data_IF_088426096573
#
_entry.id   IF_088426096573
#
_cell.length_a   1.000
_cell.length_b   1.000
_cell.length_c   1.000
_cell.angle_alpha   90.00
_cell.angle_beta   90.00
_cell.angle_gamma   90.00
#
_symmetry.space_group_name_H-M   'P 1'
#
loop_
_entity.id
_entity.type
_entity.pdbx_description
1 polymer ?
#
# COMPACT_ATOMS: atom_id res chain seq x y z
N UNK A 1 16.26 3.62 0.51
CA UNK A 1 14.82 3.27 -0.17
C UNK A 1 14.12 4.30 1.07
N UNK A 2 13.08 5.13 0.38
CA UNK A 2 12.94 6.22 0.69
C UNK A 2 10.67 5.97 1.49
N UNK A 3 10.88 5.88 2.89
CA UNK A 3 9.74 5.89 3.89
C UNK A 3 8.40 6.49 2.73
N UNK A 4 8.75 7.68 2.51
CA UNK A 4 7.43 8.34 1.82
C UNK A 4 7.23 7.19 0.36
N UNK A 5 8.31 6.82 -0.17
CA UNK A 5 7.95 5.88 -1.22
C UNK A 5 7.28 4.78 -0.65
N UNK A 6 7.73 4.29 0.18
CA UNK A 6 7.06 2.93 0.77
C UNK A 6 5.62 3.10 1.09
N UNK A 7 5.40 4.59 1.99
CA UNK A 7 3.98 4.89 2.16
C UNK A 7 2.64 4.96 0.99
N UNK A 8 3.28 6.02 0.03
CA UNK A 8 2.74 5.76 -1.57
C UNK A 8 2.39 4.25 -1.77
N UNK A 9 2.98 3.36 -2.08
CA UNK A 9 3.27 2.26 -2.39
C UNK A 9 2.19 1.41 -1.60
N UNK A 10 2.07 1.79 -0.04
CA UNK A 10 1.01 0.80 0.36
C UNK A 10 -0.64 1.19 0.25
N UNK A 11 0.09 2.79 0.37
CA UNK A 11 -1.81 3.75 -0.40
C UNK A 11 -2.29 2.61 -1.39
N UNK A 12 -1.65 2.77 -2.85
CA UNK A 12 -1.99 2.37 -3.86
C UNK A 12 -2.04 0.60 -3.50
N UNK A 13 -1.25 0.06 -3.08
CA UNK A 13 -1.55 -1.57 -2.36
C UNK A 13 -3.24 -1.64 -2.18
N UNK A 14 -3.47 -0.59 -1.14
CA UNK A 14 -4.72 -1.11 -0.37
C UNK A 14 -5.53 -0.57 -1.34
N UNK A 15 -5.98 0.66 -2.48
CA UNK A 15 -6.76 1.75 -3.40
C UNK A 15 -6.90 0.05 -4.23
N UNK A 16 -5.59 -0.41 -4.83
CA UNK A 16 -5.61 -1.33 -5.86
C UNK A 16 -6.58 -2.74 -5.36
N UNK A 17 -6.66 -2.94 -4.15
CA UNK A 17 -7.29 -4.04 -3.13
C UNK A 17 -8.67 -3.63 -2.88
N UNK A 18 -9.27 -2.03 -3.51
CA UNK A 18 -10.65 -1.69 -3.07
C UNK A 18 -10.63 -1.61 -1.71
N UNK A 19 -9.58 -1.09 -0.72
CA UNK A 19 -10.44 -1.16 1.03
C UNK A 19 -10.19 -0.06 1.54
N UNK A 20 -11.12 0.15 2.50
CA UNK A 20 -10.76 1.08 3.01
C UNK A 20 -9.67 1.06 4.37
N UNK A 21 -9.47 1.87 5.03
CA UNK A 21 -8.45 1.54 6.12
C UNK A 21 -8.56 0.95 7.05
N UNK A 22 -10.25 0.82 7.57
CA UNK A 22 -10.78 0.04 8.42
C UNK A 22 -11.12 -1.47 8.06
N UNK A 23 -11.05 -1.51 6.74
CA UNK A 23 -11.62 -2.79 6.26
C UNK A 23 -10.51 -3.90 6.18
N UNK A 24 -9.14 -3.22 5.53
CA UNK A 24 -7.43 -3.47 5.72
C UNK A 24 -7.20 -3.93 7.63
N UNK A 25 -8.05 -2.76 8.56
CA UNK A 25 -7.54 -3.23 9.87
C UNK A 25 -8.16 -4.26 10.53
N UNK A 26 -9.46 -4.11 9.98
CA UNK A 26 -10.36 -5.74 10.51
C UNK A 26 -9.93 -6.97 9.90
N UNK A 27 -9.55 -6.84 8.61
CA UNK A 27 -8.26 -8.37 7.83
C UNK A 27 -8.11 -8.26 8.69
N UNK A 28 -6.96 -7.66 9.24
CA UNK A 28 -5.61 -7.70 9.65
C UNK A 28 -6.06 -8.32 11.84
N UNK A 29 -7.39 -8.13 11.73
CA UNK A 29 -7.86 -8.00 13.07
C UNK A 29 -7.66 -7.25 14.25
N UNK A 30 -7.26 -6.08 13.97
CA UNK A 30 -7.04 -4.78 14.54
C UNK A 30 -8.05 -3.51 14.77
N UNK A 31 -8.24 -3.56 16.15
CA UNK A 31 -9.24 -2.73 16.63
C UNK A 31 -9.42 -1.24 16.29
N UNK A 32 -7.80 -0.89 15.02
CA UNK A 32 -8.02 0.62 15.08
C UNK A 32 -6.93 1.16 13.83
N UNK A 33 -7.59 1.83 13.15
CA UNK A 33 -6.77 1.93 11.86
C UNK A 33 -5.29 2.54 12.05
N UNK A 34 -5.13 3.31 13.19
CA UNK A 34 -3.57 4.21 13.80
C UNK A 34 -2.39 3.83 13.22
N UNK A 35 -2.44 2.36 13.49
CA UNK A 35 -1.37 1.80 12.16
C UNK A 35 -1.18 1.98 10.85
N UNK A 36 -2.12 1.59 10.54
CA UNK A 36 -2.18 1.69 8.80
C UNK A 36 -2.36 2.63 8.98
N UNK A 37 -2.83 4.05 9.06
CA UNK A 37 -2.58 5.75 8.83
C UNK A 37 -1.06 6.05 8.99
N UNK A 38 -0.51 5.46 10.14
CA UNK A 38 0.84 5.98 10.21
C UNK A 38 1.88 5.61 8.98
N UNK A 39 1.38 4.29 8.84
CA UNK A 39 2.32 3.77 7.61
C UNK A 39 1.69 4.16 6.09
N UNK A 40 0.71 4.95 5.97
CA UNK A 40 0.59 5.42 4.38
C UNK A 40 0.52 6.73 4.92
N UNK A 41 0.86 7.40 5.69
CA UNK A 41 1.56 9.25 6.32
C UNK A 41 3.19 8.83 6.17
N UNK A 42 4.15 8.16 6.25
CA UNK A 42 5.23 8.11 5.75
C UNK A 42 5.57 8.42 7.72
N UNK A 43 5.18 7.73 8.77
CA UNK A 43 6.05 7.63 10.22
C UNK A 43 6.09 6.85 10.52
N UNK A 44 5.76 5.29 9.81
CA UNK A 44 6.82 3.81 9.88
C UNK A 44 6.22 3.21 8.68
N UNK A 45 7.56 2.45 8.29
CA UNK A 45 7.15 1.67 7.69
C UNK A 45 6.71 0.65 7.73
N UNK A 46 5.73 0.15 6.48
CA UNK A 46 5.34 -1.21 6.19
C UNK A 46 5.83 -2.07 6.90
N UNK A 47 4.69 -2.77 8.39
CA UNK A 47 5.16 -4.24 8.73
C UNK A 47 5.41 -5.38 7.83
N UNK A 48 5.48 -6.30 8.95
CA UNK A 48 5.43 -7.77 8.29
C UNK A 48 4.36 -8.28 7.82
N UNK A 49 3.25 -8.04 8.88
CA UNK A 49 1.79 -8.16 8.79
C UNK A 49 1.17 -7.31 7.50
N UNK A 50 1.00 -6.18 6.97
CA UNK A 50 -0.03 -6.13 6.10
C UNK A 50 1.07 -6.24 4.98
N UNK A 51 1.88 -6.33 4.59
CA UNK A 51 2.73 -6.89 3.35
C UNK A 51 2.51 -8.43 3.59
N UNK A 52 2.65 -9.18 4.76
CA UNK A 52 2.22 -10.82 4.34
C UNK A 52 1.16 -10.87 3.67
N UNK A 53 -0.30 -9.95 4.19
CA UNK A 53 -1.57 -9.83 3.74
C UNK A 53 -1.70 -9.46 2.18
N UNK A 54 -1.21 -8.06 2.20
CA UNK A 54 -1.35 -7.90 0.30
C UNK A 54 -0.51 -9.01 -0.28
N UNK A 55 0.76 -9.85 -0.17
CA UNK A 55 1.07 -11.03 -0.97
C UNK A 55 -0.13 -11.76 -1.03
N UNK A 56 -0.54 -12.58 0.48
CA UNK A 56 -1.50 -13.96 0.14
C UNK A 56 -2.76 -13.05 -0.44
N UNK A 57 -3.28 -12.19 -0.18
CA UNK A 57 -4.75 -12.09 -0.75
C UNK A 57 -4.78 -11.05 -1.84
N UNK A 58 -3.98 -10.45 -2.08
CA UNK A 58 -3.56 -9.48 -3.23
C UNK A 58 -2.46 -9.65 -4.50
N UNK A 59 -1.59 -10.70 -3.98
CA UNK A 59 -0.58 -11.01 -5.02
C UNK A 59 0.34 -9.80 -5.35
N UNK A 60 0.38 -8.92 -4.08
CA UNK A 60 1.07 -7.58 -4.24
C UNK A 60 2.63 -7.87 -3.28
N UNK A 61 3.67 -7.99 -3.76
CA UNK A 61 4.61 -8.54 -2.65
C UNK A 61 5.68 -7.65 -2.19
N UNK A 62 6.48 -7.95 -1.69
CA UNK A 62 7.06 -6.56 -0.60
C UNK A 62 8.24 -6.30 -1.51
N UNK A 63 8.72 -6.87 -2.33
CA UNK A 63 9.34 -5.73 -3.63
C UNK A 63 8.82 -4.88 -4.08
N UNK A 64 7.33 -4.82 -4.48
CA UNK A 64 6.80 -3.71 -4.91
C UNK A 64 6.75 -2.50 -3.91
N UNK A 65 6.60 -3.26 -2.78
CA UNK A 65 6.09 -2.34 -1.66
C UNK A 65 7.34 -1.22 -0.96
N UNK A 66 8.53 -2.25 -1.17
CA UNK A 66 9.58 -1.42 -0.48
C UNK A 66 10.67 -1.03 -1.46
N UNK A 67 10.26 -1.67 -2.43
CA UNK A 67 11.35 -1.35 -3.56
C UNK A 67 11.04 -1.01 -5.13
N UNK A 68 9.33 -0.93 -5.05
CA UNK A 68 8.79 -0.41 -6.53
C UNK A 68 9.13 -1.43 -7.37
N UNK A 69 9.76 -2.58 -7.35
CA UNK A 69 9.89 -3.41 -8.00
C UNK A 69 8.23 -4.20 -8.70
N UNK A 70 7.77 -3.70 -10.11
CA UNK A 70 6.57 -4.51 -10.32
C UNK A 70 6.69 -5.49 -11.53
N UNK A 71 7.69 -6.15 -12.08
CA UNK A 71 8.07 -6.50 -13.33
C UNK A 71 7.92 -7.81 -12.74
N UNK A 72 8.03 -9.12 -11.41
CA UNK A 72 7.49 -9.80 -11.28
C UNK A 72 5.61 -10.05 -11.04
N UNK A 73 5.10 -8.77 -10.77
CA UNK A 73 3.71 -9.12 -10.22
C UNK A 73 2.87 -9.10 -11.98
N UNK A 74 1.75 -10.18 -11.79
CA UNK A 74 1.12 -10.53 -12.82
C UNK A 74 0.44 -9.57 -12.96
N UNK A 75 0.05 -9.46 -14.62
CA UNK A 75 -0.56 -8.74 -15.55
C UNK A 75 -1.71 -8.21 -14.39
N UNK A 76 -2.89 -8.95 -14.47
CA UNK A 76 -4.24 -8.71 -13.93
C UNK A 76 -4.01 -8.09 -12.45
N UNK A 77 -2.71 -7.85 -11.60
CA UNK A 77 -2.22 -7.20 -10.48
C UNK A 77 -1.71 -5.50 -10.70
N UNK A 78 -0.62 -5.53 -11.98
CA UNK A 78 -0.48 -4.48 -12.68
C UNK A 78 -1.43 -3.61 -12.83
N UNK A 79 -2.66 -4.30 -13.98
CA UNK A 79 -3.73 -3.43 -14.53
C UNK A 79 -4.36 -2.80 -13.67
N UNK A 80 -4.73 -2.92 -12.09
CA UNK A 80 -5.02 -2.19 -11.01
C UNK A 80 -4.38 -2.05 -10.29
N UNK A 81 -2.93 -1.99 -10.42
CA UNK A 81 -1.87 -1.15 -9.09
C UNK A 81 -1.91 0.20 -9.95
N UNK A 82 -1.31 -0.17 -11.55
CA UNK A 82 -0.78 1.39 -11.51
C UNK A 82 -1.53 2.62 -11.55
N UNK A 83 -3.41 2.04 -12.07
CA UNK A 83 -3.93 3.52 -11.56
C UNK A 83 -3.94 3.91 -10.44
N UNK A 84 -3.86 3.20 -9.10
CA UNK A 84 -4.15 3.02 -7.53
C UNK A 84 -2.83 4.20 -7.45
N UNK A 85 -1.36 3.54 -7.82
CA UNK A 85 -0.30 4.15 -7.60
C UNK A 85 -0.64 5.88 -7.93
N UNK A 86 -1.04 6.08 -9.10
CA UNK A 86 -1.10 7.61 -10.09
C UNK A 86 -1.84 8.19 -8.70
N UNK A 87 -3.22 7.62 -8.46
CA UNK A 87 -3.73 8.34 -7.40
C UNK A 87 -3.02 8.35 -5.96
N UNK A 88 -2.54 7.40 -5.72
CA UNK A 88 -1.83 7.37 -4.49
C UNK A 88 -1.14 8.50 -4.54
N UNK A 89 0.25 9.19 -5.54
CA UNK A 89 1.01 9.88 -5.72
C UNK A 89 0.24 11.35 -6.01
N UNK A 90 -0.77 11.52 -6.64
CA UNK A 90 -1.02 12.56 -6.70
C UNK A 90 -2.05 13.47 -5.53
N UNK A 91 -2.62 12.68 -4.42
CA UNK A 91 -2.99 12.85 -3.20
C UNK A 91 -1.36 13.07 -2.54
N UNK A 92 -0.55 12.33 -2.76
CA UNK A 92 0.74 12.53 -2.05
C UNK A 92 1.05 14.48 -2.47
N UNK A 93 1.39 14.60 -3.71
CA UNK A 93 1.90 15.85 -4.38
C UNK A 93 1.13 16.98 -3.96
N UNK A 94 -0.59 16.87 -4.10
CA UNK A 94 -1.71 17.95 -3.56
C UNK A 94 -1.42 17.99 -1.61
N UNK A 95 -0.68 17.22 -0.93
CA UNK A 95 -0.67 17.38 0.39
C UNK A 95 0.77 18.45 0.52
N UNK A 96 1.53 18.49 0.15
CA UNK A 96 2.92 18.90 -0.40
C UNK A 96 2.73 20.61 -0.77
N UNK A 97 1.40 20.88 -1.61
CA UNK A 97 1.55 22.30 -1.97
C UNK A 97 0.43 23.03 -0.96
#
# INVERSE_FOLDING_TARGET
MGIVACAIRLKAARYAADLMQTELATSLGLKRTTNISNMEKALTFPNREIMSYFFREHRIDFNFLMSGHYSQLPGDVQDRLFPALEVANNEWDQRAS
#
